data_IF_960382791883
#
_entry.id   IF_960382791883
#
_cell.length_a   1.000
_cell.length_b   1.000
_cell.length_c   1.000
_cell.angle_alpha   90.00
_cell.angle_beta   90.00
_cell.angle_gamma   90.00
#
_symmetry.space_group_name_H-M   'P 1'
#
loop_
_entity.id
_entity.type
_entity.pdbx_description
1 polymer ?
#
# COMPACT_ATOMS: atom_id res chain seq x y z
N UNK A 1 15.13 -16.87 3.34
CA UNK A 1 13.93 -17.06 2.74
C UNK A 1 13.26 -15.37 3.07
N UNK A 2 12.76 -14.74 1.78
CA UNK A 2 12.29 -13.28 1.92
C UNK A 2 10.88 -13.57 1.77
N UNK A 3 10.12 -12.84 2.26
CA UNK A 3 8.43 -12.69 2.21
C UNK A 3 7.98 -11.33 1.93
N UNK A 4 7.08 -10.71 1.35
CA UNK A 4 6.55 -9.56 1.11
C UNK A 4 4.84 -9.71 1.65
N UNK A 5 4.56 -9.20 2.71
CA UNK A 5 2.94 -9.52 3.60
C UNK A 5 2.89 -10.32 3.70
N UNK A 6 3.25 -12.14 3.74
CA UNK A 6 2.92 -13.13 4.00
C UNK A 6 1.47 -13.34 5.01
N UNK A 7 1.12 -12.16 5.66
CA UNK A 7 0.46 -12.64 6.23
C UNK A 7 -0.86 -11.46 6.18
N UNK A 8 -1.40 -11.02 4.84
CA UNK A 8 -2.74 -10.71 4.15
C UNK A 8 -3.17 -11.42 4.29
N UNK A 9 -4.57 -11.40 4.83
CA UNK A 9 -5.95 -12.19 4.53
C UNK A 9 -5.62 -13.21 5.52
N UNK A 10 -5.08 -13.27 6.27
CA UNK A 10 -4.72 -14.76 7.10
C UNK A 10 -5.72 -13.69 8.60
N UNK A 11 -6.52 -14.81 9.42
CA UNK A 11 -7.29 -14.32 10.34
C UNK A 11 -6.37 -14.69 11.49
N UNK A 12 -5.78 -14.18 12.84
CA UNK A 12 -5.11 -13.83 13.67
C UNK A 12 -4.09 -15.22 14.30
N UNK A 13 -5.14 -16.47 13.85
CA UNK A 13 -5.17 -17.75 14.91
C UNK A 13 -3.78 -18.41 13.77
N UNK A 14 -4.24 -18.47 12.41
CA UNK A 14 -3.78 -18.95 11.26
C UNK A 14 -1.71 -17.71 10.82
N UNK A 15 -2.15 -16.26 11.40
CA UNK A 15 -1.16 -15.77 11.63
C UNK A 15 0.10 -16.36 12.44
N UNK A 16 -0.60 -16.35 13.76
CA UNK A 16 -0.07 -17.19 14.53
C UNK A 16 0.99 -17.99 14.46
N UNK A 17 0.28 -19.58 13.73
CA UNK A 17 0.52 -20.35 13.56
C UNK A 17 1.86 -20.44 12.62
N UNK A 18 1.63 -19.27 11.48
CA UNK A 18 2.79 -19.10 9.94
C UNK A 18 3.71 -18.82 11.10
N UNK A 19 3.96 -17.22 11.79
CA UNK A 19 4.78 -16.93 12.30
C UNK A 19 5.61 -17.75 13.48
N UNK A 20 5.50 -19.07 13.98
CA UNK A 20 5.66 -20.28 14.80
C UNK A 20 6.27 -20.88 13.59
N UNK A 21 5.51 -21.00 12.59
CA UNK A 21 6.09 -21.98 12.07
C UNK A 21 7.70 -21.66 10.92
N UNK A 22 7.56 -20.32 10.39
CA UNK A 22 8.63 -19.28 10.14
C UNK A 22 9.87 -19.26 10.98
N UNK A 23 9.83 -19.28 12.72
CA UNK A 23 10.70 -18.93 13.43
C UNK A 23 11.33 -20.27 14.34
N UNK A 24 10.51 -21.54 13.54
CA UNK A 24 11.28 -22.76 13.91
C UNK A 24 11.94 -23.57 11.97
N UNK A 25 11.70 -22.61 11.47
CA UNK A 25 12.44 -23.02 10.26
C UNK A 25 13.73 -23.14 9.97
N UNK A 26 14.38 -23.22 10.84
CA UNK A 26 16.42 -23.08 11.07
C UNK A 26 16.84 -22.13 10.00
N UNK A 27 16.11 -21.45 9.23
CA UNK A 27 16.90 -20.56 8.45
C UNK A 27 16.28 -18.86 8.76
N UNK A 28 17.53 -18.14 8.53
CA UNK A 28 16.91 -16.63 8.07
C UNK A 28 16.12 -16.50 7.49
N UNK A 29 15.39 -15.70 7.79
CA UNK A 29 13.92 -15.24 7.07
C UNK A 29 13.89 -13.74 7.14
N UNK A 30 13.63 -12.87 6.12
CA UNK A 30 13.26 -11.89 6.39
C UNK A 30 11.95 -11.40 5.49
N UNK A 31 11.21 -10.94 6.58
CA UNK A 31 9.45 -10.48 5.91
C UNK A 31 9.45 -8.69 5.91
N UNK A 32 8.73 -8.31 4.89
CA UNK A 32 8.25 -6.90 4.47
C UNK A 32 6.95 -7.00 5.06
N UNK A 33 6.78 -6.48 6.17
CA UNK A 33 5.27 -6.08 6.84
C UNK A 33 5.13 -4.90 7.62
N UNK A 34 3.93 -4.42 7.66
CA UNK A 34 3.36 -2.61 8.46
C UNK A 34 2.68 -3.50 9.73
N UNK A 35 2.38 -4.99 9.67
CA UNK A 35 1.63 -5.40 11.06
C UNK A 35 2.02 -5.52 12.08
N UNK A 36 1.61 -5.27 13.12
CA UNK A 36 2.45 -5.27 14.25
C UNK A 36 2.91 -6.55 15.63
N UNK A 37 1.77 -7.08 14.88
CA UNK A 37 2.11 -8.55 15.53
C UNK A 37 3.54 -9.54 14.61
N UNK A 38 3.56 -9.00 13.61
CA UNK A 38 4.76 -10.00 12.71
C UNK A 38 5.75 -8.98 13.35
N UNK A 39 5.65 -7.76 13.45
CA UNK A 39 7.13 -6.90 14.04
C UNK A 39 7.20 -7.03 15.50
N UNK A 40 6.19 -7.59 16.51
CA UNK A 40 6.55 -8.01 17.43
C UNK A 40 6.97 -9.40 17.88
N UNK A 41 6.85 -10.11 16.97
CA UNK A 41 7.76 -11.50 16.62
C UNK A 41 8.79 -11.65 15.86
N UNK A 42 9.42 -10.40 15.31
CA UNK A 42 10.92 -10.50 14.70
C UNK A 42 11.63 -9.87 15.88
N UNK A 43 13.24 -10.59 15.34
CA UNK A 43 14.28 -11.21 16.12
C UNK A 43 14.92 -9.27 15.95
N UNK A 44 15.04 -9.07 15.07
CA UNK A 44 15.37 -7.61 14.59
C UNK A 44 14.23 -6.56 13.40
N UNK A 45 14.22 -5.74 13.97
CA UNK A 45 13.01 -4.64 13.25
C UNK A 45 14.10 -3.74 12.56
N UNK A 46 13.86 -3.49 10.75
CA UNK A 46 14.32 -2.29 10.16
C UNK A 46 13.23 -1.62 9.71
N UNK A 47 13.55 -0.56 10.12
CA UNK A 47 12.19 0.59 9.37
C UNK A 47 12.92 0.99 7.81
N UNK A 48 12.06 1.00 7.29
CA UNK A 48 12.32 1.87 5.59
C UNK A 48 11.98 3.07 5.50
N UNK A 49 12.65 4.04 5.33
CA UNK A 49 12.09 5.40 5.49
C UNK A 49 11.95 5.95 3.76
N UNK A 50 10.85 6.60 3.37
CA UNK A 50 11.40 7.11 2.08
C UNK A 50 12.79 7.76 1.91
N UNK A 51 12.87 8.02 0.78
CA UNK A 51 13.84 8.72 0.75
C UNK A 51 13.07 10.64 0.92
N UNK A 52 14.67 11.62 1.61
CA UNK A 52 13.72 12.90 2.38
C UNK A 52 13.22 13.48 0.44
N UNK A 53 11.97 13.54 -0.19
CA UNK A 53 11.96 14.25 -1.61
C UNK A 53 12.65 15.68 -0.78
N UNK A 54 13.46 15.40 -2.42
CA UNK A 54 14.06 16.65 -2.48
C UNK A 54 12.64 18.04 -3.00
N UNK A 55 12.76 18.88 -2.05
CA UNK A 55 11.89 19.86 -2.43
C UNK A 55 11.41 20.48 -3.83
N UNK A 56 12.85 20.36 -4.35
CA UNK A 56 13.28 21.08 -5.87
C UNK A 56 12.31 20.18 -6.95
N UNK A 57 12.03 19.23 -6.65
CA UNK A 57 11.04 17.62 -7.28
C UNK A 57 9.45 18.44 -7.80
N UNK A 58 8.89 19.89 -7.39
CA UNK A 58 7.72 20.21 -8.26
C UNK A 58 7.86 19.18 -10.03
N UNK A 59 7.83 18.10 -9.79
CA UNK A 59 6.97 17.92 -11.00
C UNK A 59 5.63 18.17 -11.29
N UNK A 60 5.62 18.67 -12.47
CA UNK A 60 4.12 19.60 -12.62
C UNK A 60 3.13 18.54 -12.79
N UNK A 61 1.83 19.58 -12.47
CA UNK A 61 0.70 19.24 -12.57
C UNK A 61 0.49 18.80 -14.06
N UNK A 62 0.30 17.52 -13.86
CA UNK A 62 -0.97 16.75 -15.27
C UNK A 62 -2.22 17.56 -15.75
N UNK A 63 -1.40 18.12 -16.48
CA UNK A 63 -2.97 19.08 -17.46
C UNK A 63 -4.37 17.90 -17.02
N UNK A 64 -5.22 18.06 -16.36
CA UNK A 64 -6.57 17.62 -16.97
C UNK A 64 -6.86 18.33 -17.84
N UNK A 65 -6.42 17.27 -19.59
CA UNK A 65 -7.61 18.09 -19.86
C UNK A 65 -9.02 17.95 -19.86
N UNK A 66 -9.60 18.98 -19.99
CA UNK A 66 -11.09 18.94 -20.08
C UNK A 66 -11.69 18.97 -21.39
N UNK A 67 -11.63 17.66 -22.02
CA UNK A 67 -12.56 17.69 -22.75
C UNK A 67 -14.12 17.69 -23.05
N UNK A 68 -14.32 18.77 -24.01
CA UNK A 68 -15.22 19.43 -24.51
C UNK A 68 -16.28 19.02 -24.91
N UNK A 69 -16.91 17.78 -23.94
CA UNK A 69 -18.23 17.28 -24.38
C UNK A 69 -19.47 18.14 -24.86
N UNK A 70 -19.42 18.42 -25.90
CA UNK A 70 -20.32 19.44 -26.37
C UNK A 70 -21.83 18.36 -26.45
N UNK A 71 -22.69 18.48 -25.73
CA UNK A 71 -23.92 17.87 -25.76
C UNK A 71 -24.46 18.30 -26.63
N UNK A 72 -25.54 18.35 -27.47
CA UNK A 72 -26.30 18.93 -28.58
C UNK A 72 -27.24 18.54 -28.06
N UNK A 73 -28.74 19.21 -27.78
CA UNK A 73 -29.85 18.85 -27.78
C UNK A 73 -30.82 18.74 -26.41
N UNK A 74 -30.44 19.29 -25.37
CA UNK A 74 -31.56 19.45 -24.26
C UNK A 74 -32.53 21.03 -24.50
N UNK A 75 -33.62 21.12 -24.89
CA UNK A 75 -34.74 21.53 -24.86
C UNK A 75 -34.74 23.18 -24.05
N UNK A 76 -34.82 24.67 -24.40
CA UNK A 76 -35.08 25.45 -23.75
C UNK A 76 -36.49 25.23 -23.26
N UNK A 77 -35.69 25.24 -21.94
CA UNK A 77 -36.79 25.52 -20.43
C UNK A 77 -37.05 27.51 -20.03
N UNK A 78 -37.81 28.23 -20.80
CA UNK A 78 -39.02 29.22 -19.72
C UNK A 78 -39.26 30.13 -21.15
N UNK A 79 -40.23 30.25 -20.71
CA UNK A 79 -40.89 32.00 -21.21
C UNK A 79 -42.47 31.63 -20.31
N UNK A 80 -42.79 32.96 -19.29
CA UNK A 80 -43.98 32.85 -18.17
C UNK A 80 -45.31 32.76 -18.95
#
# INVERSE_FOLDING_TARGET
>A
LILDEPTAGLDPDAEATLLESLRSSGVAVIVVSHRPAVLSAADRVITVEAPEADPSTSSGNGEEDSGNGTDPLAEPVEAP
#
